data_IF_231104811444
#
_entry.id   IF_231104811444
#
_cell.length_a   1.000
_cell.length_b   1.000
_cell.length_c   1.000
_cell.angle_alpha   90.00
_cell.angle_beta   90.00
_cell.angle_gamma   90.00
#
_symmetry.space_group_name_H-M   'P 1'
#
loop_
_entity.id
_entity.type
_entity.pdbx_description
1 polymer ?
#
# COMPACT_ATOMS: atom_id res chain seq x y z
N UNK A 1 18.71 5.99 -0.50
CA UNK A 1 17.24 5.26 -0.51
C UNK A 1 17.90 3.79 -0.47
N UNK A 2 16.04 3.32 0.15
CA UNK A 2 16.03 1.66 0.84
C UNK A 2 14.70 0.98 -0.68
N UNK A 3 14.37 0.49 -0.94
CA UNK A 3 13.55 -0.13 -1.71
C UNK A 3 12.92 -1.41 -1.34
N UNK A 4 11.86 -1.99 -1.02
CA UNK A 4 11.34 -3.11 -0.80
C UNK A 4 10.41 -3.59 -2.04
N UNK A 5 10.04 -5.26 -2.49
CA UNK A 5 9.45 -5.86 -3.28
C UNK A 5 8.82 -7.14 -2.62
N UNK A 6 8.10 -7.84 -3.07
CA UNK A 6 7.53 -8.83 -2.61
C UNK A 6 8.41 -10.48 -3.68
N UNK A 7 8.80 -11.03 -2.39
CA UNK A 7 9.83 -12.04 -2.91
C UNK A 7 9.33 -13.03 -2.47
N UNK A 8 8.16 -13.35 -2.16
CA UNK A 8 6.94 -14.87 -1.64
C UNK A 8 7.25 -15.62 -0.78
N UNK A 9 8.63 -15.48 -0.47
CA UNK A 9 9.45 -16.60 0.73
C UNK A 9 9.83 -15.61 2.04
N UNK A 10 10.69 -14.50 1.81
CA UNK A 10 11.12 -13.94 2.62
C UNK A 10 11.06 -12.14 1.82
N UNK A 11 11.34 -11.17 3.24
CA UNK A 11 11.79 -9.99 3.08
C UNK A 11 13.04 -9.56 3.06
N UNK A 12 13.47 -8.60 1.73
CA UNK A 12 14.57 -8.22 1.42
C UNK A 12 14.64 -6.19 1.72
N UNK A 13 15.30 -5.97 1.66
CA UNK A 13 15.54 -4.04 1.55
C UNK A 13 16.81 -4.22 0.65
N UNK A 14 16.65 -3.56 -0.18
CA UNK A 14 17.67 -2.96 -0.81
C UNK A 14 18.38 -1.34 -0.56
N UNK A 15 19.29 -1.27 -0.82
CA UNK A 15 19.83 0.37 -0.24
C UNK A 15 20.59 0.51 -1.29
N UNK A 16 20.38 2.20 -1.75
CA UNK A 16 21.48 2.58 -2.83
C UNK A 16 21.47 4.36 -2.83
N UNK A 17 22.72 4.33 -3.57
CA UNK A 17 22.89 5.74 -3.18
C UNK A 17 21.46 6.29 -4.73
N UNK A 18 21.41 5.90 -5.25
CA UNK A 18 21.11 6.25 -7.06
C UNK A 18 19.75 5.52 -6.94
N UNK A 19 18.75 6.21 -7.23
CA UNK A 19 17.16 5.54 -7.20
C UNK A 19 17.20 4.88 -8.52
N UNK A 20 17.90 5.41 -9.89
CA UNK A 20 17.61 5.13 -11.20
C UNK A 20 18.25 3.85 -10.99
N UNK A 21 19.23 3.68 -10.30
CA UNK A 21 20.06 2.30 -10.75
C UNK A 21 19.65 0.59 -9.76
N UNK A 22 18.64 0.78 -9.15
CA UNK A 22 18.27 -0.13 -8.23
C UNK A 22 18.55 -1.45 -8.84
N UNK A 23 19.24 -1.57 -10.13
CA UNK A 23 19.90 -3.15 -10.39
C UNK A 23 21.52 -3.78 -9.63
N UNK A 24 21.92 -2.73 -9.65
CA UNK A 24 23.41 -2.80 -8.76
C UNK A 24 23.06 -2.08 -7.13
N UNK A 25 21.71 -1.96 -6.35
CA UNK A 25 21.50 -2.00 -5.17
C UNK A 25 22.03 -3.25 -4.10
N UNK A 26 22.46 -3.00 -3.70
CA UNK A 26 22.82 -3.76 -2.26
C UNK A 26 21.85 -4.63 -1.56
N UNK A 27 21.45 -6.06 -1.93
CA UNK A 27 20.08 -6.43 -0.86
C UNK A 27 20.85 -7.15 0.38
N UNK A 28 19.65 -7.19 1.51
CA UNK A 28 19.96 -8.00 2.30
C UNK A 28 18.58 -8.45 2.92
N UNK A 29 18.66 -9.67 3.15
CA UNK A 29 17.17 -10.19 3.66
C UNK A 29 17.22 -9.73 5.29
N UNK A 30 16.07 -9.47 5.32
CA UNK A 30 15.99 -8.76 6.46
C UNK A 30 14.87 -9.30 7.36
N UNK A 31 14.14 -10.33 7.09
CA UNK A 31 13.15 -11.27 7.49
C UNK A 31 12.44 -12.79 6.87
N UNK A 32 12.84 -13.60 7.49
CA UNK A 32 12.60 -15.19 7.06
C UNK A 32 11.49 -15.44 7.96
N UNK A 33 10.51 -15.78 7.68
CA UNK A 33 8.92 -16.11 8.76
C UNK A 33 9.40 -17.71 9.41
N UNK A 34 9.13 -17.46 10.54
CA UNK A 34 9.63 -18.91 11.19
C UNK A 34 7.87 -19.39 11.76
N UNK A 35 7.25 -19.02 11.42
CA UNK A 35 5.73 -19.30 11.52
C UNK A 35 4.67 -19.63 10.82
N UNK A 36 4.46 -20.97 10.43
CA UNK A 36 3.48 -21.29 9.50
C UNK A 36 1.75 -20.35 8.74
N UNK A 37 1.75 -19.58 10.01
CA UNK A 37 0.75 -18.53 9.92
C UNK A 37 0.72 -16.93 8.74
N UNK A 38 2.42 -16.85 8.58
CA UNK A 38 2.54 -16.08 7.54
C UNK A 38 3.81 -16.28 6.83
N UNK A 39 4.35 -17.28 6.37
CA UNK A 39 5.12 -18.03 5.70
C UNK A 39 5.15 -18.12 4.26
N UNK A 40 3.95 -18.05 3.46
CA UNK A 40 3.43 -17.73 2.23
C UNK A 40 3.45 -16.38 1.46
N UNK A 41 3.58 -16.56 0.25
CA UNK A 41 3.03 -15.41 -0.44
C UNK A 41 3.06 -14.06 0.19
N UNK A 42 4.58 -13.79 0.59
CA UNK A 42 4.87 -12.30 1.02
C UNK A 42 4.65 -11.36 -0.05
N UNK A 43 3.91 -10.63 0.03
CA UNK A 43 3.37 -9.68 -1.01
C UNK A 43 3.17 -8.32 -0.50
N UNK A 44 3.80 -7.31 -1.05
CA UNK A 44 3.32 -5.77 -1.10
C UNK A 44 4.57 -5.18 0.04
N UNK A 45 6.02 -5.69 0.61
CA UNK A 45 6.24 -4.96 1.52
C UNK A 45 6.20 -3.50 1.39
N UNK A 46 5.80 -2.28 2.49
CA UNK A 46 6.54 -1.27 2.91
C UNK A 46 7.29 -0.60 3.88
N UNK A 47 8.41 0.14 3.59
CA UNK A 47 9.14 0.42 4.64
C UNK A 47 8.50 1.72 4.86
N UNK A 48 8.61 2.22 6.28
CA UNK A 48 7.88 3.05 6.98
C UNK A 48 9.01 3.74 7.96
N UNK A 49 9.36 4.89 8.34
CA UNK A 49 10.21 5.34 9.49
C UNK A 49 9.06 6.38 10.26
N UNK A 50 8.90 5.59 11.71
CA UNK A 50 7.98 6.34 12.56
C UNK A 50 8.40 6.56 13.60
N UNK A 51 8.34 7.45 14.36
CA UNK A 51 9.28 7.70 15.45
C UNK A 51 10.24 7.40 15.93
N UNK A 52 11.36 7.26 14.88
CA UNK A 52 12.82 7.13 15.07
C UNK A 52 12.95 5.61 14.83
N UNK A 53 12.09 4.65 14.74
CA UNK A 53 11.79 3.32 14.23
C UNK A 53 11.48 3.24 12.51
N UNK A 54 12.01 1.88 12.17
CA UNK A 54 11.44 1.44 11.05
C UNK A 54 10.18 0.25 11.39
N UNK A 55 9.18 0.12 10.26
CA UNK A 55 8.25 -0.41 10.16
C UNK A 55 7.94 -0.79 9.14
N UNK A 56 8.23 -2.57 9.12
CA UNK A 56 7.61 -2.81 7.55
C UNK A 56 6.49 -3.87 7.74
N UNK A 57 5.58 -2.94 6.71
CA UNK A 57 4.35 -3.64 6.48
C UNK A 57 4.38 -4.94 5.27
N UNK A 58 3.41 -5.52 5.40
CA UNK A 58 3.73 -6.85 4.17
C UNK A 58 2.95 -7.69 4.39
N UNK A 59 1.98 -8.31 3.16
CA UNK A 59 1.25 -9.41 3.51
C UNK A 59 1.03 -10.53 3.15
N UNK A 60 1.14 -11.33 3.82
CA UNK A 60 1.30 -12.70 3.64
C UNK A 60 0.31 -14.05 4.19
N UNK A 61 0.13 -15.11 3.47
CA UNK A 61 -0.83 -15.95 3.71
C UNK A 61 -0.48 -16.97 4.56
N UNK A 62 -1.20 -17.74 5.08
CA UNK A 62 -0.85 -19.55 5.91
C UNK A 62 -0.68 -20.62 5.41
N UNK A 63 -0.93 -21.16 6.35
CA UNK A 63 -1.09 -22.55 5.44
C UNK A 63 -2.53 -22.84 4.09
N UNK A 64 -3.65 -22.17 4.75
CA UNK A 64 -4.27 -21.88 3.80
C UNK A 64 -4.12 -20.78 2.67
N UNK A 65 -3.60 -21.64 1.59
CA UNK A 65 -3.97 -20.69 -0.15
C UNK A 65 -4.38 -19.29 0.15
N UNK A 66 -4.52 -17.94 -0.26
CA UNK A 66 -5.67 -17.35 -0.47
C UNK A 66 -5.75 -16.32 0.62
N UNK A 67 -5.49 -16.37 2.31
CA UNK A 67 -6.12 -16.33 3.26
C UNK A 67 -4.93 -14.80 3.80
N UNK A 68 -4.47 -14.04 2.58
CA UNK A 68 -3.36 -13.11 3.09
C UNK A 68 -3.82 -12.18 4.15
N UNK A 69 -3.17 -11.70 4.95
CA UNK A 69 -3.48 -11.06 6.41
C UNK A 69 -2.44 -10.30 5.83
N UNK A 70 -2.33 -8.34 6.45
CA UNK A 70 -1.28 -7.49 7.16
C UNK A 70 -0.93 -7.97 8.39
N UNK A 71 0.65 -8.37 8.19
CA UNK A 71 1.36 -8.35 9.64
C UNK A 71 2.39 -6.75 9.57
N UNK A 72 3.10 -6.70 10.27
CA UNK A 72 4.12 -5.43 10.82
C UNK A 72 5.20 -5.95 11.35
N UNK A 73 6.56 -5.38 11.48
CA UNK A 73 7.65 -5.76 11.72
C UNK A 73 8.17 -4.56 12.18
N UNK A 74 9.44 -4.47 13.08
CA UNK A 74 9.66 -3.34 13.86
C UNK A 74 11.00 -3.26 14.19
N UNK A 75 12.16 -1.96 13.52
CA UNK A 75 13.38 -2.19 13.63
C UNK A 75 13.93 -0.88 14.25
N UNK A 76 14.46 -1.24 15.15
CA UNK A 76 15.18 0.14 15.76
C UNK A 76 16.26 0.67 15.41
N UNK A 77 17.26 0.20 14.82
CA UNK A 77 18.22 0.62 14.47
C UNK A 77 18.34 1.58 13.38
N UNK A 78 19.08 2.94 13.18
CA UNK A 78 18.48 4.15 12.17
C UNK A 78 18.93 3.35 10.40
N UNK A 79 19.67 2.72 10.51
CA UNK A 79 19.24 2.26 9.13
C UNK A 79 18.86 0.25 9.07
N UNK A 80 17.59 0.86 8.19
CA UNK A 80 17.12 -1.20 8.29
C UNK A 80 17.36 -1.94 7.90
N UNK A 81 19.18 -1.97 6.88
CA UNK A 81 19.34 -2.55 6.19
C UNK A 81 20.61 -3.71 7.70
N UNK A 82 20.46 -2.78 8.44
CA UNK A 82 21.21 -3.40 10.34
C UNK A 82 20.23 -3.75 10.93
N UNK A 83 21.01 -4.27 12.15
CA UNK A 83 19.83 -4.71 13.45
C UNK A 83 18.92 -5.97 12.70
N UNK A 84 17.90 -5.62 13.70
CA UNK A 84 16.57 -7.30 13.50
C UNK A 84 15.33 -6.67 13.37
N UNK A 85 14.72 -6.74 12.31
CA UNK A 85 12.93 -6.56 12.46
C UNK A 85 12.75 -7.66 13.51
N UNK A 86 11.74 -6.98 14.20
CA UNK A 86 10.54 -8.17 15.47
C UNK A 86 9.54 -7.52 15.31
N UNK A 87 8.88 -9.21 14.92
CA UNK A 87 7.54 -9.22 14.81
C UNK A 87 6.70 -8.60 16.03
N UNK A 88 5.68 -8.05 15.56
CA UNK A 88 4.62 -6.61 15.63
C UNK A 88 3.65 -7.84 16.12
N UNK A 89 2.78 -8.62 15.12
CA UNK A 89 1.49 -9.17 15.01
C UNK A 89 1.09 -9.31 13.69
N UNK A 90 0.07 -9.36 13.27
CA UNK A 90 -1.00 -9.43 12.68
C UNK A 90 -1.92 -8.24 12.74
N UNK A 91 -2.07 -7.22 11.77
CA UNK A 91 -3.30 -6.14 11.90
C UNK A 91 -4.56 -6.81 11.30
N UNK A 92 -5.40 -6.51 12.69
CA UNK A 92 -7.15 -7.32 12.31
C UNK A 92 -8.05 -6.31 11.65
N UNK A 93 -7.38 -6.08 10.01
CA UNK A 93 -8.82 -5.79 9.81
C UNK A 93 -10.33 -6.10 9.56
N UNK A 94 -10.41 -7.23 9.93
CA UNK A 94 -11.71 -7.41 10.03
C UNK A 94 -12.04 -8.77 11.21
N UNK A 95 -13.17 -8.94 11.56
CA UNK A 95 -13.72 -9.83 12.98
C UNK A 95 -13.15 -10.94 12.13
N UNK A 96 -13.70 -11.26 10.92
CA UNK A 96 -13.92 -12.83 10.24
C UNK A 96 -12.20 -12.85 9.81
N UNK A 97 -11.53 -12.32 9.96
CA UNK A 97 -9.92 -12.47 8.88
C UNK A 97 -10.22 -12.59 7.47
N UNK A 98 -11.19 -11.85 7.50
CA UNK A 98 -11.10 -11.72 5.12
C UNK A 98 -9.62 -10.81 4.79
N UNK A 99 -9.32 -11.25 3.73
CA UNK A 99 -8.48 -11.08 2.75
C UNK A 99 -8.04 -9.22 3.27
N UNK A 100 -6.92 -9.26 3.02
CA UNK A 100 -6.36 -7.89 3.06
C UNK A 100 -4.59 -7.41 2.66
N UNK A 101 -4.64 -7.13 1.72
CA UNK A 101 -2.91 -6.73 1.17
C UNK A 101 -2.90 -5.27 0.93
N UNK A 102 -1.54 -4.94 0.52
CA UNK A 102 -1.03 -3.62 0.52
C UNK A 102 -1.35 -2.68 1.34
N UNK A 103 -1.12 -2.92 2.35
CA UNK A 103 -0.80 -1.69 3.64
C UNK A 103 0.03 -0.47 3.35
N UNK A 104 -0.51 0.73 3.50
CA UNK A 104 0.68 1.57 3.69
C UNK A 104 -0.07 2.67 4.80
N UNK A 105 0.86 3.24 5.61
CA UNK A 105 0.52 4.45 6.15
C UNK A 105 0.66 6.05 6.12
N UNK A 106 0.22 6.86 6.66
CA UNK A 106 0.70 8.09 6.94
C UNK A 106 0.01 8.34 8.04
N UNK A 107 1.29 9.76 8.13
CA UNK A 107 0.20 10.50 9.81
C UNK A 107 -0.49 11.87 9.19
N UNK A 108 -1.19 12.39 10.00
CA UNK A 108 -2.04 13.43 9.65
C UNK A 108 -2.74 13.62 10.76
N UNK A 109 -2.11 15.17 11.15
CA UNK A 109 -3.24 15.85 12.13
C UNK A 109 -2.61 15.25 13.77
N UNK A 110 -1.51 14.33 13.74
CA UNK A 110 -1.11 13.77 14.98
C UNK A 110 -1.85 12.14 15.22
N UNK A 111 -2.20 11.68 13.98
CA UNK A 111 -2.71 10.42 13.82
C UNK A 111 -2.21 10.12 12.79
N UNK A 112 -1.61 8.38 13.29
CA UNK A 112 -1.31 7.59 12.12
C UNK A 112 -2.38 7.01 11.27
N UNK A 113 -2.86 6.64 10.06
CA UNK A 113 -3.55 6.47 9.47
C UNK A 113 -3.00 4.94 8.43
N UNK A 114 -3.82 3.75 9.06
CA UNK A 114 -3.60 2.78 7.32
C UNK A 114 -4.73 2.33 6.59
N UNK A 115 -4.23 2.78 5.37
CA UNK A 115 -4.84 2.09 4.26
C UNK A 115 -4.47 0.88 3.69
N UNK A 116 -5.27 0.45 2.97
CA UNK A 116 -5.05 -1.05 2.73
C UNK A 116 -6.18 -1.39 1.38
N UNK A 117 -5.67 -2.30 1.34
CA UNK A 117 -7.06 -2.84 0.08
C UNK A 117 -7.48 -4.06 0.76
N UNK A 118 -8.77 -4.75 0.44
CA UNK A 118 -9.47 -6.08 0.98
C UNK A 118 -10.46 -5.98 -0.04
N UNK A 119 -11.32 -7.34 0.75
CA UNK A 119 -12.56 -7.92 0.27
C UNK A 119 -13.57 -7.36 0.85
N UNK A 120 -14.41 -6.32 0.49
CA UNK A 120 -16.40 -5.97 1.10
C UNK A 120 -16.41 -7.12 2.03
N UNK A 121 -16.18 -6.11 3.49
CA UNK A 121 -17.58 -6.85 4.59
C UNK A 121 -18.97 -7.41 4.07
N UNK A 122 -19.90 -6.65 2.93
CA UNK A 122 -20.85 -7.60 2.46
C UNK A 122 -20.41 -8.00 0.91
N UNK A 123 -20.91 -8.81 0.42
CA UNK A 123 -20.44 -8.99 -1.33
C UNK A 123 -21.40 -7.98 -1.86
N UNK A 124 -20.63 -7.85 -2.70
CA UNK A 124 -20.98 -6.63 -3.77
C UNK A 124 -20.33 -7.13 -4.84
N UNK A 125 -21.81 -6.99 -6.07
CA UNK A 125 -21.85 -7.84 -7.13
C UNK A 125 -20.48 -7.51 -8.20
N UNK A 126 -19.68 -8.51 -8.48
CA UNK A 126 -19.08 -8.09 -9.83
C UNK A 126 -17.80 -7.34 -9.25
N UNK A 127 -17.38 -6.85 -7.59
CA UNK A 127 -16.52 -6.03 -7.11
C UNK A 127 -15.96 -7.02 -6.00
N UNK A 128 -14.48 -7.52 -6.19
CA UNK A 128 -13.36 -7.81 -5.40
C UNK A 128 -12.77 -7.63 -4.38
N UNK A 129 -12.10 -6.34 -4.73
CA UNK A 129 -11.46 -5.55 -3.84
C UNK A 129 -11.74 -3.77 -3.61
N UNK A 130 -11.81 -3.34 -2.37
CA UNK A 130 -12.23 -1.98 -2.30
C UNK A 130 -11.44 -1.34 -1.25
N UNK A 131 -10.45 0.02 -1.17
CA UNK A 131 -10.14 0.63 -0.56
C UNK A 131 -10.43 0.86 0.65
N UNK A 132 -9.56 0.42 1.83
CA UNK A 132 -10.08 0.92 3.44
C UNK A 132 -9.25 2.04 4.29
N UNK A 133 -10.08 2.30 5.15
CA UNK A 133 -9.10 3.28 6.16
C UNK A 133 -9.55 3.46 7.08
N UNK A 134 -8.45 3.14 8.34
CA UNK A 134 -8.39 3.15 9.72
C UNK A 134 -7.60 3.37 10.88
N UNK A 135 -7.89 4.50 11.48
CA UNK A 135 -7.22 5.13 12.29
C UNK A 135 -6.04 3.83 13.29
N UNK A 136 -5.03 4.42 13.31
CA UNK A 136 -3.72 2.97 14.33
C UNK A 136 -3.67 3.90 15.47
N UNK A 137 -3.90 3.24 16.75
CA UNK A 137 -3.12 3.22 18.02
C UNK A 137 -1.72 3.69 18.55
N UNK A 138 -1.29 2.45 17.65
CA UNK A 138 0.17 2.23 17.63
C UNK A 138 0.79 1.52 16.35
N UNK A 139 2.30 1.97 14.90
CA UNK A 139 2.24 0.87 13.83
C UNK A 139 1.44 -0.25 13.78
N UNK A 140 1.05 -1.08 14.72
CA UNK A 140 0.78 -2.50 14.78
C UNK A 140 -0.53 -2.94 15.39
N UNK A 141 -1.40 -1.99 15.86
CA UNK A 141 -3.20 -1.59 16.36
C UNK A 141 -3.77 -0.93 15.97
N UNK A 142 -4.90 -1.55 15.31
CA UNK A 142 -6.13 -0.81 14.95
C UNK A 142 -6.64 0.07 16.06
N UNK A 143 -7.18 1.18 16.00
CA UNK A 143 -7.86 2.08 17.27
C UNK A 143 -8.99 2.51 16.68
N UNK A 144 -9.62 2.60 15.33
CA UNK A 144 -10.73 2.49 14.87
C UNK A 144 -11.29 0.87 14.08
N UNK A 145 -12.83 1.40 14.02
CA UNK A 145 -13.17 0.40 12.76
C UNK A 145 -12.75 0.31 11.43
N UNK A 146 -12.75 -0.44 10.36
CA UNK A 146 -12.05 -0.36 9.31
C UNK A 146 -13.06 0.43 8.51
N UNK A 147 -13.00 1.35 7.70
CA UNK A 147 -13.73 2.61 6.94
C UNK A 147 -13.74 1.99 5.17
N UNK A 148 -14.59 1.22 4.75
CA UNK A 148 -14.35 1.20 3.02
C UNK A 148 -14.21 3.00 2.33
N UNK A 149 -14.11 3.29 2.26
CA UNK A 149 -13.52 4.71 1.26
C UNK A 149 -13.98 4.62 -0.37
N UNK A 150 -13.34 3.75 -1.14
CA UNK A 150 -13.43 3.59 -2.09
C UNK A 150 -13.92 2.29 -2.73
N UNK A 151 -14.78 2.37 -3.70
CA UNK A 151 -15.23 0.78 -4.39
C UNK A 151 -15.12 1.53 -5.97
N UNK A 152 -14.33 -0.07 -7.04
CA UNK A 152 -14.26 0.55 -8.28
C UNK A 152 -15.41 0.89 -9.20
N UNK A 153 -16.16 1.91 -9.03
CA UNK A 153 -17.34 2.54 -9.65
C UNK A 153 -17.12 3.34 -10.90
N UNK A 154 -16.04 3.71 -11.35
CA UNK A 154 -16.04 4.55 -12.82
C UNK A 154 -15.68 3.35 -13.81
N UNK A 155 -15.96 4.20 -14.83
CA UNK A 155 -15.92 2.93 -15.97
C UNK A 155 -14.50 2.92 -16.05
N UNK A 156 -13.67 3.64 -16.00
CA UNK A 156 -12.26 2.95 -16.12
C UNK A 156 -11.48 2.24 -15.59
N UNK A 157 -12.00 2.22 -14.45
CA UNK A 157 -11.82 0.89 -12.94
C UNK A 157 -12.50 -0.17 -13.05
N UNK A 158 -13.29 -0.04 -14.43
CA UNK A 158 -13.88 -1.35 -14.81
C UNK A 158 -13.41 -1.72 -16.31
N UNK A 159 -12.50 -1.78 -17.26
CA UNK A 159 -11.88 -1.96 -18.07
C UNK A 159 -11.81 -3.05 -18.87
N UNK A 160 -10.87 -4.00 -18.39
CA UNK A 160 -10.25 -4.85 -18.06
C UNK A 160 -11.82 -6.17 -18.12
N UNK A 161 -12.65 -6.70 -19.46
CA UNK A 161 -13.37 -7.40 -19.53
C UNK A 161 -13.11 -8.68 -18.83
N UNK A 162 -12.11 -9.10 -18.45
CA UNK A 162 -11.54 -10.38 -17.98
C UNK A 162 -10.83 -10.55 -16.98
N UNK A 163 -11.27 -9.47 -15.82
CA UNK A 163 -10.35 -9.13 -14.59
C UNK A 163 -12.37 -8.89 -13.91
N UNK A 164 -11.59 -9.55 -12.36
CA UNK A 164 -12.78 -9.42 -11.26
C UNK A 164 -12.69 -7.19 -11.25
N UNK A 165 -13.78 -6.74 -11.07
CA UNK A 165 -13.41 -5.33 -11.08
C UNK A 165 -12.83 -5.08 -9.19
N UNK A 166 -11.55 -4.45 -9.52
CA UNK A 166 -11.07 -4.51 -8.02
C UNK A 166 -9.86 -3.14 -8.50
N UNK A 167 -9.83 -2.35 -6.99
CA UNK A 167 -9.36 -1.02 -6.85
C UNK A 167 -8.61 -1.41 -6.01
N UNK A 168 -6.86 -1.43 -6.08
CA UNK A 168 -6.37 -1.45 -4.65
C UNK A 168 -4.66 -0.82 -4.54
N UNK A 169 -3.82 -1.21 -4.37
CA UNK A 169 -2.47 -0.46 -3.77
C UNK A 169 -2.61 0.66 -3.12
N UNK A 170 -3.29 1.49 -2.64
CA UNK A 170 -3.45 2.82 -2.15
C UNK A 170 -2.08 3.38 -1.53
N UNK A 171 -1.54 4.03 -2.34
CA UNK A 171 -0.43 5.11 -2.06
C UNK A 171 -0.44 6.66 -1.11
N UNK A 172 -0.74 7.33 -0.02
CA UNK A 172 -0.92 8.01 0.15
C UNK A 172 -0.06 9.33 -0.12
N UNK A 173 -0.66 10.37 -0.59
CA UNK A 173 0.68 11.96 -0.91
C UNK A 173 0.16 13.23 0.19
N UNK A 174 0.75 14.04 0.63
CA UNK A 174 -0.39 15.18 0.84
C UNK A 174 0.68 16.05 -0.24
N UNK A 175 -0.60 16.94 -0.89
CA UNK A 175 -0.50 18.39 -1.29
C UNK A 175 0.86 19.31 -1.06
N UNK A 176 1.27 19.49 -1.66
CA UNK A 176 2.64 21.11 -1.08
C UNK A 176 2.15 22.01 -0.07
N UNK A 177 0.70 22.09 -0.29
CA UNK A 177 0.08 23.44 0.59
C UNK A 177 -0.42 22.62 1.87
N UNK A 178 -0.35 21.26 1.99
CA UNK A 178 -1.19 20.51 2.82
C UNK A 178 -2.72 20.70 3.08
N UNK A 179 -3.04 21.54 2.23
CA UNK A 179 -4.78 21.18 2.18
C UNK A 179 -5.53 20.09 1.65
N UNK A 180 -4.76 19.69 1.32
CA UNK A 180 -5.07 18.11 0.39
C UNK A 180 -4.79 16.66 0.56
N UNK A 181 -5.24 15.50 1.14
CA UNK A 181 -4.51 14.31 1.47
C UNK A 181 -4.92 13.63 0.19
N UNK A 182 -4.17 13.05 -0.63
CA UNK A 182 -4.82 12.41 -1.79
C UNK A 182 -4.21 10.91 -1.74
N UNK A 183 -5.12 9.74 -2.10
CA UNK A 183 -4.85 7.98 -2.22
C UNK A 183 -4.25 8.04 -3.79
N UNK A 184 -3.26 7.37 -4.26
CA UNK A 184 -2.95 7.17 -5.36
C UNK A 184 -3.27 5.64 -5.26
N UNK A 185 -4.24 5.08 -6.21
CA UNK A 185 -3.98 3.50 -6.46
C UNK A 185 -4.44 3.31 -7.68
N UNK A 186 -4.46 1.65 -7.29
CA UNK A 186 -4.19 0.82 -8.89
C UNK A 186 -5.95 0.05 -9.10
N UNK A 187 -6.12 0.46 -10.28
CA UNK A 187 -7.52 0.09 -11.06
C UNK A 187 -7.48 -0.22 -12.51
N UNK A 188 -8.81 -0.91 -12.86
CA UNK A 188 -8.91 -1.15 -14.84
C UNK A 188 -8.39 -2.61 -14.90
N UNK A 189 -7.57 -2.89 -14.30
CA UNK A 189 -7.14 -4.34 -14.61
C UNK A 189 -6.02 -5.33 -13.93
N UNK A 190 -4.96 -6.05 -14.18
CA UNK A 190 -3.98 -6.20 -13.35
C UNK A 190 -2.91 -6.71 -14.89
N UNK A 191 -2.95 -6.08 -15.76
CA UNK A 191 -2.16 -6.13 -16.85
C UNK A 191 -2.46 -5.28 -17.89
N UNK A 192 -1.24 -5.03 -19.31
CA UNK A 192 -1.16 -3.68 -20.42
C UNK A 192 -2.60 -4.29 -20.86
N UNK A 193 -3.44 -3.44 -21.57
CA UNK A 193 -3.30 -2.19 -21.40
C UNK A 193 -4.08 -1.06 -19.94
N UNK A 194 -4.56 -1.79 -19.80
CA UNK A 194 -6.12 -2.21 -18.58
C UNK A 194 -5.60 -1.28 -17.24
N UNK A 195 -4.50 -1.84 -17.14
CA UNK A 195 -3.78 -0.90 -15.68
C UNK A 195 -3.87 0.29 -15.28
N UNK A 196 -4.18 0.91 -14.88
CA UNK A 196 -3.94 2.51 -14.53
C UNK A 196 -4.13 2.73 -12.83
N UNK A 197 -3.26 4.32 -12.59
CA UNK A 197 -3.69 4.49 -11.53
C UNK A 197 -4.38 5.78 -10.95
N UNK A 198 -5.33 5.92 -10.59
CA UNK A 198 -6.33 6.50 -10.11
C UNK A 198 -6.14 7.87 -8.84
N UNK A 199 -7.00 8.57 -8.38
CA UNK A 199 -6.69 9.26 -7.59
C UNK A 199 -8.09 9.88 -6.82
N UNK A 200 -7.67 9.60 -5.36
CA UNK A 200 -9.12 10.28 -4.74
C UNK A 200 -8.08 11.30 -3.48
N UNK A 201 -9.23 12.30 -3.58
CA UNK A 201 -8.69 13.17 -2.72
C UNK A 201 -9.81 13.54 -1.96
N UNK A 202 -9.59 13.95 -0.83
CA UNK A 202 -9.85 14.18 0.54
C UNK A 202 -9.18 15.98 1.38
N UNK A 203 -10.11 16.67 1.65
CA UNK A 203 -9.91 17.92 2.35
C UNK A 203 -9.28 17.83 3.28
N UNK A 204 -7.78 18.31 3.98
CA UNK A 204 -6.88 17.90 4.88
C UNK A 204 -7.79 18.56 6.23
N UNK A 205 -9.00 19.40 6.31
CA UNK A 205 -9.75 19.68 7.24
C UNK A 205 -10.87 18.82 7.77
N UNK A 206 -10.87 17.56 6.61
CA UNK A 206 -12.57 16.75 6.73
C UNK A 206 -12.18 15.84 7.59
N UNK A 207 -13.04 14.80 7.96
CA UNK A 207 -13.21 13.44 8.39
C UNK A 207 -12.22 12.15 7.86
N UNK A 208 -11.40 11.90 7.74
CA UNK A 208 -10.69 10.68 6.55
C UNK A 208 -11.48 9.45 7.12
N UNK A 209 -12.14 9.40 8.08
CA UNK A 209 -12.82 8.05 8.49
C UNK A 209 -14.21 8.29 8.18
N UNK A 210 -14.71 9.48 6.89
CA UNK A 210 -16.08 9.85 6.65
C UNK A 210 -15.75 9.21 5.33
N UNK A 211 -16.56 8.25 4.36
CA UNK A 211 -16.30 8.02 2.83
C UNK A 211 -16.88 9.10 2.02
N UNK A 212 -17.47 10.05 2.38
CA UNK A 212 -18.15 11.30 1.95
C UNK A 212 -16.75 12.81 1.91
N UNK A 213 -15.89 12.46 2.65
CA UNK A 213 -14.79 13.16 2.17
C UNK A 213 -13.93 13.24 0.99
N UNK A 214 -13.67 11.77 0.65
CA UNK A 214 -12.80 11.31 -0.65
C UNK A 214 -14.01 11.51 -1.84
N UNK A 215 -13.48 12.08 -2.67
CA UNK A 215 -13.42 12.20 -4.25
C UNK A 215 -12.62 11.79 -5.17
N UNK A 216 -12.93 11.05 -5.77
CA UNK A 216 -11.91 10.46 -6.84
C UNK A 216 -11.80 11.17 -8.52
N UNK A 217 -11.49 11.12 -9.17
CA UNK A 217 -11.04 11.59 -10.03
C UNK A 217 -11.93 10.80 -11.18
N UNK A 218 -12.75 11.41 -12.24
CA UNK A 218 -13.14 10.85 -13.01
C UNK A 218 -12.45 9.96 -14.35
N UNK A 219 -11.58 10.18 -14.33
CA UNK A 219 -10.15 9.73 -15.30
C UNK A 219 -9.24 8.73 -14.55
N UNK A 220 -8.36 8.25 -14.86
CA UNK A 220 -7.15 7.97 -13.92
C UNK A 220 -6.00 9.01 -14.45
N UNK A 221 -5.18 9.13 -13.64
CA UNK A 221 -4.23 10.27 -13.40
C UNK A 221 -2.89 9.55 -13.78
N UNK A 222 -2.53 8.37 -14.17
CA UNK A 222 -1.61 7.84 -14.92
C UNK A 222 -1.65 6.63 -15.41
N UNK A 223 -1.28 6.76 -16.96
CA UNK A 223 -2.03 5.18 -17.51
C UNK A 223 -1.42 4.94 -18.75
N UNK A 224 -1.35 4.06 -19.92
CA UNK A 224 -0.93 3.30 -20.86
C UNK A 224 -0.34 4.55 -21.90
N UNK A 225 1.09 4.58 -22.04
CA UNK A 225 1.48 5.72 -22.95
C UNK A 225 2.58 5.32 -23.88
N UNK A 226 2.55 4.52 -24.98
CA UNK A 226 3.01 4.04 -25.62
C UNK A 226 4.52 4.63 -26.56
N UNK A 227 4.10 5.60 -26.39
CA UNK A 227 5.27 6.98 -27.10
C UNK A 227 6.20 6.96 -25.75
N UNK A 228 5.66 6.89 -24.58
CA UNK A 228 6.92 7.28 -23.84
C UNK A 228 6.97 5.91 -22.99
N UNK A 229 6.98 4.39 -23.43
CA UNK A 229 7.24 3.41 -22.81
C UNK A 229 6.35 3.18 -21.72
N UNK A 230 5.54 3.70 -21.13
CA UNK A 230 4.49 3.37 -19.82
C UNK A 230 3.55 2.37 -20.26
N UNK A 231 3.53 1.24 -19.56
CA UNK A 231 2.83 -0.47 -20.02
C UNK A 231 2.01 -0.70 -18.51
N UNK A 232 0.73 -0.35 -18.43
CA UNK A 232 0.03 -0.72 -17.47
C UNK A 232 0.57 -0.49 -16.18
N UNK A 233 0.74 0.79 -15.68
CA UNK A 233 1.08 0.92 -14.69
C UNK A 233 0.49 1.07 -13.53
N UNK A 234 0.75 -0.02 -12.19
CA UNK A 234 0.30 -0.54 -10.97
C UNK A 234 1.27 -0.52 -10.16
N UNK A 235 0.84 -0.10 -8.60
CA UNK A 235 1.43 -0.67 -7.70
C UNK A 235 2.74 0.57 -7.15
N UNK A 236 2.56 2.24 -7.54
CA UNK A 236 3.28 3.31 -7.28
C UNK A 236 4.18 3.29 -5.87
N UNK A 237 4.62 3.54 -5.64
CA UNK A 237 5.30 4.32 -4.42
C UNK A 237 6.10 5.44 -5.05
N UNK A 238 6.43 6.73 -3.80
CA UNK A 238 6.71 8.25 -4.24
C UNK A 238 7.45 8.34 -3.37
N UNK A 239 8.52 9.13 -3.86
CA UNK A 239 9.84 9.60 -2.83
C UNK A 239 10.88 10.48 -3.59
N UNK A 240 11.20 11.41 -2.30
CA UNK A 240 11.81 12.73 -2.85
C UNK A 240 13.18 12.18 -2.97
N UNK A 241 14.16 13.15 -3.63
CA UNK A 241 15.45 13.61 -3.48
C UNK A 241 15.96 13.84 -2.23
N UNK A 242 17.44 13.36 -2.06
CA UNK A 242 17.88 13.88 -1.10
C UNK A 242 17.52 15.30 -0.58
N UNK A 243 17.89 16.37 -1.43
CA UNK A 243 17.75 17.32 -1.41
C UNK A 243 16.59 18.07 -1.43
N UNK A 244 15.70 17.50 -2.05
CA UNK A 244 14.06 17.34 -1.71
C UNK A 244 13.61 18.13 -3.25
N UNK A 245 14.37 18.34 -4.19
CA UNK A 245 14.50 19.09 -6.03
C UNK A 245 13.71 18.17 -6.86
N UNK A 246 13.62 16.84 -6.60
CA UNK A 246 12.65 16.01 -7.43
C UNK A 246 11.74 14.91 -6.62
N UNK A 247 10.94 14.89 -7.79
CA UNK A 247 10.04 13.44 -7.03
C UNK A 247 10.07 12.34 -7.85
N UNK A 248 10.37 11.19 -7.59
CA UNK A 248 10.26 10.10 -8.36
C UNK A 248 8.52 9.24 -7.78
N UNK A 249 8.03 8.85 -9.19
CA UNK A 249 7.09 7.60 -9.01
C UNK A 249 7.55 6.06 -9.11
#
# INVERSE_FOLDING_TARGET
>A
YYYTQSMYDHLSIWKTKDITDLRHARSKTVWLPDDLTNSRDLWAPELHYLDGKWYLYYAAAGIRAGSHQLYVLENSHPDPTEGRFIYKGQLRTSADQSWAVDASVFTHRDSLYLVWFGIPEQPIPYIFNCIYIARLENPWTLATRPVMIGIPDQRWERHDPEAAFSMGSPQPLKSPDGNLIHLVYSAGGNRPPYSALGLMTAQSGSNLLDPASWKKSPQPVFCQNDTLGVFGPEHCSFIKSPDGTEDYI
#
